data_IF_455914554247
#
_entry.id   IF_455914554247
#
_cell.length_a   1.000
_cell.length_b   1.000
_cell.length_c   1.000
_cell.angle_alpha   90.00
_cell.angle_beta   90.00
_cell.angle_gamma   90.00
#
_symmetry.space_group_name_H-M   'P 1'
#
loop_
_entity.id
_entity.type
_entity.pdbx_description
1 polymer ?
#
# COMPACT_ATOMS: atom_id res chain seq x y z
N UNK A 1 -14.29 21.77 -12.63
CA UNK A 1 -13.56 20.73 -12.24
C UNK A 1 -12.03 20.90 -12.07
N UNK A 2 -11.59 20.14 -11.10
CA UNK A 2 -10.01 20.02 -11.60
C UNK A 2 -9.71 19.06 -11.66
N UNK A 3 -9.32 18.57 -13.19
CA UNK A 3 -8.11 17.28 -13.63
C UNK A 3 -7.14 17.28 -12.58
N UNK A 4 -7.14 15.94 -11.85
CA UNK A 4 -6.12 15.18 -10.77
C UNK A 4 -5.71 14.76 -12.04
N UNK A 5 -4.39 15.60 -12.54
CA UNK A 5 -3.51 14.68 -13.48
C UNK A 5 -2.49 13.50 -12.26
N UNK A 6 -2.94 12.39 -12.98
CA UNK A 6 -2.39 11.24 -12.35
C UNK A 6 -0.95 11.24 -13.22
N UNK A 7 0.23 11.41 -12.31
CA UNK A 7 1.36 11.12 -12.33
C UNK A 7 1.60 10.19 -13.43
N UNK A 8 2.14 10.06 -14.94
CA UNK A 8 2.04 9.14 -15.90
C UNK A 8 2.62 8.03 -15.66
N UNK A 9 3.58 7.47 -14.54
CA UNK A 9 4.08 6.02 -13.83
C UNK A 9 2.99 5.82 -13.43
N UNK A 10 1.97 6.01 -12.90
CA UNK A 10 0.91 5.12 -12.37
C UNK A 10 -0.23 4.49 -13.44
N UNK A 11 -0.39 5.25 -14.63
CA UNK A 11 -0.99 4.80 -16.22
C UNK A 11 -0.22 3.21 -15.76
N UNK A 12 -1.62 2.43 -16.29
CA UNK A 12 -1.34 0.82 -16.50
C UNK A 12 -2.25 1.20 -17.49
N UNK A 13 -3.14 1.92 -18.44
CA UNK A 13 -3.70 1.79 -19.59
C UNK A 13 -4.90 0.93 -19.47
N UNK A 14 -5.07 0.83 -18.10
CA UNK A 14 -6.61 0.23 -17.79
C UNK A 14 -7.29 1.26 -17.61
N UNK A 15 -8.79 0.83 -17.37
CA UNK A 15 -10.14 2.17 -16.77
C UNK A 15 -9.62 1.61 -14.87
N UNK A 16 -8.98 1.45 -14.48
CA UNK A 16 -8.52 1.61 -12.96
C UNK A 16 -7.13 1.53 -12.81
N UNK A 17 -6.84 2.59 -11.66
CA UNK A 17 -5.68 2.70 -10.92
C UNK A 17 -5.63 2.00 -9.04
N UNK A 18 -4.11 2.23 -8.76
CA UNK A 18 -4.20 1.47 -8.07
C UNK A 18 -4.74 2.30 -6.52
N UNK A 19 -5.01 3.70 -6.53
CA UNK A 19 -5.87 4.14 -5.65
C UNK A 19 -7.53 3.50 -6.11
N UNK A 20 -8.16 3.11 -7.13
CA UNK A 20 -9.60 2.21 -7.06
C UNK A 20 -9.42 0.82 -6.23
N UNK A 21 -7.99 0.48 -6.64
CA UNK A 21 -7.89 -0.74 -5.85
C UNK A 21 -8.02 -0.96 -4.53
N UNK A 22 -7.25 0.00 -3.76
CA UNK A 22 -7.03 0.72 -2.64
C UNK A 22 -8.34 0.67 -1.85
N UNK A 23 -8.81 1.15 -2.67
CA UNK A 23 -10.80 1.85 -2.19
C UNK A 23 -11.40 0.79 -2.17
N UNK A 24 -11.30 -0.21 -3.30
CA UNK A 24 -12.33 -1.43 -3.30
C UNK A 24 -12.07 -2.37 -1.87
N UNK A 25 -10.88 -2.69 -2.45
CA UNK A 25 -10.51 -3.23 -0.74
C UNK A 25 -10.72 -2.95 0.95
N UNK A 26 -10.77 -1.66 0.62
CA UNK A 26 -10.60 -0.84 2.17
C UNK A 26 -9.55 -0.67 2.88
N UNK A 27 -8.16 -0.83 2.18
CA UNK A 27 -6.85 -0.72 2.25
C UNK A 27 -6.41 0.19 3.48
N UNK A 28 -5.61 0.06 4.34
CA UNK A 28 -5.10 1.42 5.60
C UNK A 28 -3.95 1.98 4.94
N UNK A 29 -3.68 2.81 5.14
CA UNK A 29 -2.17 3.78 4.49
C UNK A 29 -0.97 2.41 4.76
N UNK A 30 -0.59 1.35 5.11
CA UNK A 30 -0.03 0.41 5.12
C UNK A 30 0.42 -0.39 3.97
N UNK A 31 -1.14 -0.67 3.62
CA UNK A 31 -1.38 -1.70 2.94
C UNK A 31 -1.69 -1.86 1.41
N UNK A 32 -2.15 -0.08 1.43
CA UNK A 32 -1.93 0.48 0.06
C UNK A 32 -0.74 0.86 -0.46
N UNK A 33 0.37 1.27 0.39
CA UNK A 33 1.65 1.47 0.39
C UNK A 33 2.28 0.69 -0.32
N UNK A 34 1.92 -0.86 0.50
CA UNK A 34 2.34 -2.28 -0.35
C UNK A 34 2.35 -2.46 -1.32
N UNK A 35 0.63 -2.40 -1.67
CA UNK A 35 0.18 -2.39 -3.30
C UNK A 35 0.72 -1.27 -4.20
N UNK A 36 0.99 -0.19 -4.23
CA UNK A 36 1.39 0.50 -4.45
C UNK A 36 2.53 0.54 -5.15
N UNK A 37 3.99 -0.03 -3.91
CA UNK A 37 5.43 -0.15 -4.47
C UNK A 37 5.49 -1.16 -5.22
N UNK A 38 4.42 -2.78 -4.75
CA UNK A 38 4.62 -3.18 -5.87
C UNK A 38 4.33 -3.39 -7.03
N UNK A 39 3.04 -2.93 -7.65
CA UNK A 39 2.85 -2.35 -8.66
C UNK A 39 4.13 -2.04 -9.56
N UNK A 40 4.39 -0.43 -8.55
CA UNK A 40 5.46 0.11 -9.05
C UNK A 40 6.65 0.36 -9.83
N UNK A 41 7.34 -1.38 -8.90
CA UNK A 41 8.52 -2.02 -8.90
C UNK A 41 9.06 -2.27 -10.48
N UNK A 42 9.90 -1.96 -11.34
CA UNK A 42 10.51 -2.31 -12.66
C UNK A 42 9.74 -0.75 -13.99
N UNK A 43 8.96 -0.47 -13.05
CA UNK A 43 8.55 0.51 -13.99
C UNK A 43 8.70 1.97 -13.92
N UNK A 44 8.91 2.55 -12.68
CA UNK A 44 10.00 3.64 -12.21
C UNK A 44 11.12 3.50 -11.22
N UNK A 45 12.36 4.08 -11.81
CA UNK A 45 13.41 4.00 -10.83
C UNK A 45 14.21 2.07 -10.97
N UNK A 46 14.87 2.73 -9.57
CA UNK A 46 15.66 1.04 -9.32
C UNK A 46 14.53 0.62 -8.79
N UNK A 47 14.49 -1.00 -8.96
CA UNK A 47 13.20 -1.61 -9.07
C UNK A 47 13.44 -2.23 -7.92
N UNK A 48 14.62 -2.69 -6.94
CA UNK A 48 15.08 -3.09 -5.65
C UNK A 48 14.82 -1.62 -4.58
N UNK A 49 14.34 -0.97 -4.93
CA UNK A 49 14.08 0.10 -3.78
C UNK A 49 12.84 0.66 -3.41
N UNK A 50 11.80 -0.12 -4.73
CA UNK A 50 10.73 -0.17 -4.47
C UNK A 50 9.79 -1.17 -3.58
N UNK A 51 11.09 -2.74 -3.76
CA UNK A 51 11.05 -3.46 -2.79
C UNK A 51 11.37 -3.32 -1.46
N UNK A 52 12.42 -2.76 -1.40
CA UNK A 52 12.43 -2.29 0.16
C UNK A 52 11.46 -1.17 0.73
N UNK A 53 10.54 -0.74 0.23
CA UNK A 53 9.69 0.44 0.69
C UNK A 53 8.52 -0.53 0.67
N UNK A 54 8.43 -1.40 -0.06
CA UNK A 54 7.14 -2.53 0.47
C UNK A 54 7.16 -2.95 1.30
N UNK A 55 8.60 -3.80 2.04
CA UNK A 55 8.69 -4.23 2.90
C UNK A 55 8.66 -3.62 4.00
N UNK A 56 9.10 -2.55 4.15
CA UNK A 56 9.56 -1.35 5.35
C UNK A 56 7.86 -0.93 5.56
N UNK A 57 6.47 -1.17 4.39
CA UNK A 57 5.55 -1.21 5.04
C UNK A 57 4.42 -2.63 5.28
N UNK A 58 5.34 -3.50 5.20
CA UNK A 58 4.69 -4.71 5.52
C UNK A 58 5.60 -5.18 7.06
N UNK A 59 6.36 -4.59 7.01
CA UNK A 59 7.08 -4.36 8.54
C UNK A 59 6.15 -3.70 9.54
N UNK A 60 5.92 -2.72 9.46
CA UNK A 60 4.70 -2.16 10.03
C UNK A 60 3.69 -1.98 10.15
N UNK A 61 2.91 -3.09 8.82
CA UNK A 61 1.68 -3.55 9.15
C UNK A 61 1.89 -4.78 10.04
N UNK A 62 2.75 -5.85 9.78
CA UNK A 62 2.61 -6.33 10.67
C UNK A 62 2.84 -5.98 12.42
N UNK A 63 3.28 -5.10 13.00
CA UNK A 63 3.55 -4.73 14.09
C UNK A 63 2.58 -4.33 14.59
N UNK A 64 1.50 -2.75 13.87
CA UNK A 64 0.21 -2.78 14.22
C UNK A 64 -0.90 -4.08 14.61
N UNK A 65 -0.77 -5.14 13.81
CA UNK A 65 -1.56 -5.82 13.98
C UNK A 65 -1.03 -7.16 14.86
N UNK A 66 -0.13 -6.73 15.14
CA UNK A 66 0.36 -7.51 16.79
C UNK A 66 0.26 -6.80 17.71
N UNK A 67 0.18 -5.45 17.79
CA UNK A 67 -0.17 -5.25 19.28
C UNK A 67 -1.98 -4.68 19.20
N UNK A 68 -2.56 -5.24 18.11
CA UNK A 68 -4.09 -5.16 18.17
C UNK A 68 -4.74 -6.62 18.83
N UNK A 69 -3.35 -7.44 18.88
CA UNK A 69 -3.67 -8.64 19.01
C UNK A 69 -3.56 -8.85 20.70
N UNK A 70 -2.39 -8.34 21.04
CA UNK A 70 -2.05 -8.48 21.93
C UNK A 70 -3.01 -7.55 23.05
N UNK A 71 -3.46 -6.09 22.66
CA UNK A 71 -4.50 -5.21 23.09
C UNK A 71 -5.99 -6.65 23.53
N UNK A 72 -6.25 -7.19 22.71
CA UNK A 72 -7.68 -8.02 22.44
C UNK A 72 -6.99 -9.25 23.56
N UNK A 73 -5.57 -10.02 23.93
CA UNK A 73 -5.77 -10.75 24.87
C UNK A 73 -5.75 -10.16 26.18
N UNK A 74 -5.18 -9.11 26.34
CA UNK A 74 -5.26 -7.98 28.02
C UNK A 74 -6.62 -7.53 27.68
N UNK A 75 -7.46 -7.27 27.18
CA UNK A 75 -8.87 -7.00 27.55
C UNK A 75 -10.18 -7.72 27.73
N UNK A 76 -9.28 -9.33 27.35
CA UNK A 76 -9.86 -10.53 28.05
C UNK A 76 -9.16 -11.32 29.27
N UNK A 77 -8.33 -10.68 29.65
CA UNK A 77 -8.15 -11.37 31.11
C UNK A 77 -8.18 -10.29 32.41
#
# INVERSE_FOLDING_TARGET
>A
MKQFKTPGHYENGQKYDIIDVCNDYSLNFNRGNIVKYIARAGNKGIEIDDLYKALDYLQREIEYVKSIGEERYDKRS
#
